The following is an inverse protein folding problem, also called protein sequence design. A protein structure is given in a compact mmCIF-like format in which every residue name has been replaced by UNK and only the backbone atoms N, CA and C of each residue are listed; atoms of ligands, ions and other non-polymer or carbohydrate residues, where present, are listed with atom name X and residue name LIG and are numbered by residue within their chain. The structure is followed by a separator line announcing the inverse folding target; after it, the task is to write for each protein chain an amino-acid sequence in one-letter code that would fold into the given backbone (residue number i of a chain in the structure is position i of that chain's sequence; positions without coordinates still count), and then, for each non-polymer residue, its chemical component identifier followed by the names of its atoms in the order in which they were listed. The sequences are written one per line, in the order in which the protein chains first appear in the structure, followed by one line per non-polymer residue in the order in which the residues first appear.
data_IF_611978288888
#
_entry.id   IF_611978288888
#
_cell.length_a   1.000
_cell.length_b   1.000
_cell.length_c   1.000
_cell.angle_alpha   90.00
_cell.angle_beta   90.00
_cell.angle_gamma   90.00
#
_symmetry.space_group_name_H-M   'P 1'
#
loop_
_entity.id
_entity.type
_entity.pdbx_description
1 polymer ?
#
# COMPACT_ATOMS: atom_id res chain seq x y z
N UNK A 1 8.00 -18.71 21.60
CA UNK A 1 6.70 -18.77 21.34
C UNK A 1 5.82 -18.07 22.19
N UNK A 2 4.55 -17.31 21.70
CA UNK A 2 3.79 -16.22 22.37
C UNK A 2 2.18 -16.91 22.38
N UNK A 3 1.12 -17.05 23.06
CA UNK A 3 0.14 -17.02 22.58
C UNK A 3 -0.79 -16.62 23.39
N UNK A 4 -1.84 -16.04 22.74
CA UNK A 4 -3.07 -15.10 22.97
C UNK A 4 -4.35 -16.30 23.06
N UNK A 5 -5.06 -15.56 23.82
CA UNK A 5 -6.24 -16.90 24.25
C UNK A 5 -7.54 -15.58 24.18
N UNK A 6 -8.99 -15.58 23.65
CA UNK A 6 -10.04 -15.01 23.78
C UNK A 6 -11.50 -15.80 23.94
N UNK A 7 -11.80 -15.48 24.74
CA UNK A 7 -13.63 -16.32 24.47
C UNK A 7 -14.89 -15.64 22.91
N UNK A 8 -14.79 -16.55 21.97
CA UNK A 8 -15.76 -15.97 20.98
C UNK A 8 -17.40 -16.15 21.22
N UNK A 9 -18.18 -15.48 20.55
CA UNK A 9 -19.67 -15.29 20.24
C UNK A 9 -20.19 -16.26 19.75
N UNK A 10 -19.37 -17.65 19.37
CA UNK A 10 -19.72 -18.95 19.18
C UNK A 10 -19.78 -20.02 20.52
N UNK A 11 -19.74 -19.21 22.13
CA UNK A 11 -19.36 -20.45 22.77
C UNK A 11 -18.33 -21.15 22.69
N UNK A 12 -16.94 -20.76 22.39
CA UNK A 12 -15.64 -21.56 22.34
C UNK A 12 -14.59 -20.20 22.20
N UNK A 13 -13.61 -20.54 21.74
CA UNK A 13 -12.22 -19.51 21.91
C UNK A 13 -11.60 -19.69 20.89
N UNK A 14 -10.47 -17.92 20.52
CA UNK A 14 -10.21 -17.82 19.75
C UNK A 14 -8.50 -17.85 20.30
N UNK A 15 -7.52 -18.81 19.36
CA UNK A 15 -6.45 -19.10 20.24
C UNK A 15 -5.51 -18.50 18.59
N UNK A 16 -4.67 -17.66 19.21
CA UNK A 16 -3.32 -17.06 18.37
C UNK A 16 -2.03 -17.47 18.89
N UNK A 17 -1.00 -18.16 18.21
CA UNK A 17 -0.13 -18.96 18.31
C UNK A 17 1.38 -17.98 17.33
N UNK A 18 2.17 -17.50 18.56
CA UNK A 18 3.50 -17.22 17.31
C UNK A 18 4.46 -17.64 17.41
N UNK A 19 5.34 -17.77 16.73
CA UNK A 19 7.17 -17.94 16.77
C UNK A 19 7.58 -17.18 16.29
N UNK A 20 8.66 -16.71 16.70
CA UNK A 20 9.14 -15.36 16.08
C UNK A 20 11.05 -16.08 15.87
N UNK A 21 11.55 -15.02 15.19
CA UNK A 21 13.14 -15.20 15.03
C UNK A 21 14.08 -14.91 16.14
N UNK A 22 15.39 -14.52 16.34
CA UNK A 22 16.20 -14.27 17.16
C UNK A 22 15.62 -12.01 17.67
N UNK A 23 15.27 -11.60 16.33
CA UNK A 23 15.75 -10.27 16.14
C UNK A 23 13.92 -10.32 16.37
N UNK A 24 12.85 -10.69 16.52
CA UNK A 24 11.33 -10.61 16.84
C UNK A 24 10.71 -10.32 15.85
N UNK A 25 11.16 -10.83 14.66
CA UNK A 25 10.22 -11.00 13.14
C UNK A 25 9.59 -12.11 13.43
N UNK A 26 8.47 -12.38 13.16
CA UNK A 26 7.01 -13.54 13.35
C UNK A 26 7.26 -14.53 12.12
N UNK A 27 8.01 -15.38 12.32
CA UNK A 27 8.22 -16.60 11.71
C UNK A 27 6.63 -17.42 11.23
N UNK A 28 6.05 -17.51 11.98
CA UNK A 28 4.93 -18.49 12.09
C UNK A 28 3.76 -17.76 13.09
N UNK A 29 2.51 -17.73 12.41
CA UNK A 29 1.39 -17.05 13.04
C UNK A 29 0.44 -18.50 12.99
N UNK A 30 -0.74 -19.11 14.17
CA UNK A 30 -1.70 -20.43 14.04
C UNK A 30 -2.50 -19.87 14.46
N UNK A 31 -3.47 -19.45 14.01
CA UNK A 31 -4.72 -19.11 14.47
C UNK A 31 -5.94 -20.40 14.93
N UNK A 32 -6.39 -20.43 15.55
CA UNK A 32 -7.29 -21.62 15.89
C UNK A 32 -9.10 -20.83 16.68
N UNK A 33 -9.37 -21.39 15.95
CA UNK A 33 -11.32 -21.12 16.41
C UNK A 33 -11.93 -22.30 16.82
N UNK A 34 -12.65 -22.55 18.20
CA UNK A 34 -12.89 -23.33 18.07
C UNK A 34 -14.62 -22.75 18.84
N UNK A 35 -15.86 -23.41 18.85
CA UNK A 35 -17.19 -23.24 18.95
C UNK A 35 -17.74 -24.23 19.80
N UNK A 36 -18.45 -24.32 20.85
CA UNK A 36 -19.00 -25.45 21.77
C UNK A 36 -18.06 -26.55 21.97
N UNK A 37 -16.87 -26.34 21.99
CA UNK A 37 -15.92 -27.70 22.06
C UNK A 37 -14.93 -28.05 21.04
N UNK A 38 -15.51 -27.86 19.82
CA UNK A 38 -14.96 -28.21 18.18
C UNK A 38 -14.34 -27.23 17.98
N UNK A 39 -13.13 -27.48 17.20
CA UNK A 39 -12.03 -27.03 16.28
C UNK A 39 -13.00 -26.77 14.49
N UNK A 40 -13.35 -25.42 14.83
CA UNK A 40 -13.94 -24.51 13.81
C UNK A 40 -13.26 -24.16 12.77
N UNK A 41 -12.13 -23.57 12.59
CA UNK A 41 -10.97 -23.37 11.95
C UNK A 41 -9.62 -23.00 12.40
N UNK A 42 -8.77 -23.62 11.52
CA UNK A 42 -7.73 -23.14 12.10
C UNK A 42 -6.46 -22.57 11.03
N UNK A 43 -6.02 -21.37 10.43
CA UNK A 43 -5.66 -20.74 9.99
C UNK A 43 -4.02 -20.84 10.15
N UNK A 44 -2.79 -21.34 9.64
CA UNK A 44 -1.72 -20.63 9.35
C UNK A 44 -1.11 -20.04 8.65
N UNK A 45 -0.20 -18.71 9.15
CA UNK A 45 0.59 -18.32 8.48
C UNK A 45 2.18 -18.38 8.56
N UNK A 46 3.31 -19.05 7.57
CA UNK A 46 4.45 -18.47 7.68
C UNK A 46 5.09 -17.19 7.02
N UNK A 47 6.11 -16.68 7.39
CA UNK A 47 6.76 -15.42 6.64
C UNK A 47 8.69 -15.67 6.92
N UNK A 48 8.61 -15.60 5.63
CA UNK A 48 9.85 -16.06 5.33
C UNK A 48 10.84 -14.77 4.83
N UNK A 49 11.73 -14.27 5.27
CA UNK A 49 12.90 -12.75 5.29
C UNK A 49 13.75 -12.91 5.01
N UNK A 50 14.45 -11.66 4.45
CA UNK A 50 15.81 -11.96 3.47
C UNK A 50 16.98 -11.63 4.84
N UNK A 51 18.22 -11.67 4.44
CA UNK A 51 19.28 -10.89 5.22
C UNK A 51 19.22 -9.66 5.66
N UNK A 52 18.56 -9.11 5.60
CA UNK A 52 18.15 -7.59 6.06
C UNK A 52 16.88 -7.26 6.65
N UNK A 53 16.23 -8.25 6.81
CA UNK A 53 14.84 -8.45 8.05
C UNK A 53 14.14 -7.87 7.13
N UNK A 54 13.50 -8.25 5.91
CA UNK A 54 12.78 -7.30 4.84
C UNK A 54 11.69 -8.85 4.63
N UNK A 55 10.55 -8.99 4.73
CA UNK A 55 9.83 -9.78 4.21
C UNK A 55 9.85 -10.25 2.65
N UNK A 56 10.28 -11.32 2.48
CA UNK A 56 10.26 -11.46 1.43
C UNK A 56 8.83 -12.66 1.01
N UNK A 57 8.55 -13.42 1.80
CA UNK A 57 7.22 -14.08 1.20
C UNK A 57 6.47 -14.30 2.83
N UNK A 58 4.98 -14.04 2.27
CA UNK A 58 3.76 -14.53 3.07
C UNK A 58 2.98 -15.70 2.84
N UNK A 59 3.01 -17.07 3.24
CA UNK A 59 2.15 -17.96 2.80
C UNK A 59 1.23 -18.36 3.92
N UNK A 60 -0.03 -18.93 3.63
CA UNK A 60 -1.22 -19.11 4.51
C UNK A 60 -1.45 -20.46 3.84
N UNK A 61 -2.27 -21.40 5.11
CA UNK A 61 -3.00 -22.73 4.86
C UNK A 61 -4.51 -22.60 5.82
N UNK A 62 -5.46 -22.72 5.51
CA UNK A 62 -6.39 -22.46 5.73
C UNK A 62 -7.00 -24.47 6.33
N UNK A 63 -6.72 -24.85 7.30
CA UNK A 63 -7.23 -26.45 7.72
C UNK A 63 -6.07 -27.22 6.82
N UNK A 64 -6.22 -28.43 6.42
CA UNK A 64 -5.27 -29.13 5.60
C UNK A 64 -5.70 -28.89 4.10
N UNK A 65 -5.60 -27.61 3.81
CA UNK A 65 -5.60 -27.32 2.19
C UNK A 65 -4.67 -26.99 1.80
N UNK A 66 -4.25 -26.83 0.58
CA UNK A 66 -3.21 -26.89 0.15
C UNK A 66 -2.31 -25.50 0.72
N UNK A 67 -1.36 -25.10 0.55
CA UNK A 67 -0.69 -23.61 1.07
C UNK A 67 -0.47 -22.89 -0.42
N UNK A 68 -0.95 -21.83 0.19
CA UNK A 68 -0.83 -20.96 -1.28
C UNK A 68 0.26 -19.46 -0.91
N UNK A 69 0.85 -18.84 -1.64
CA UNK A 69 1.54 -17.63 -1.41
C UNK A 69 0.76 -16.01 -1.70
N UNK A 70 0.39 -15.73 -0.52
CA UNK A 70 -0.14 -14.46 -0.26
C UNK A 70 0.90 -13.62 -0.59
N UNK A 71 1.80 -13.15 -0.08
CA UNK A 71 2.60 -12.45 -0.96
C UNK A 71 4.14 -12.68 -1.32
N UNK A 72 4.62 -12.50 -2.46
CA UNK A 72 6.19 -12.44 -2.85
C UNK A 72 6.57 -11.34 -3.38
N UNK A 73 7.71 -10.58 -2.79
CA UNK A 73 8.13 -9.67 -2.62
C UNK A 73 9.84 -9.49 -3.26
N UNK A 74 9.77 -8.88 -4.30
CA UNK A 74 11.47 -8.78 -4.77
C UNK A 74 12.13 -7.24 -4.34
N UNK A 75 12.85 -7.37 -3.83
CA UNK A 75 13.64 -5.83 -3.42
C UNK A 75 15.06 -5.67 -4.58
N UNK A 76 15.33 -4.18 -4.98
CA UNK A 76 16.40 -3.92 -5.70
C UNK A 76 17.35 -4.13 -5.01
N UNK A 77 18.67 -3.50 -5.57
CA UNK A 77 19.93 -3.23 -4.98
C UNK A 77 19.98 -2.40 -4.01
N UNK A 78 19.73 -1.39 -3.99
CA UNK A 78 19.15 -0.28 -3.22
C UNK A 78 18.02 -1.02 -2.08
N UNK A 79 18.05 -2.16 -2.07
CA UNK A 79 16.36 -2.17 -1.12
C UNK A 79 15.19 -1.90 -1.41
N UNK A 80 15.17 -1.46 -2.13
CA UNK A 80 13.05 -0.77 -2.09
C UNK A 80 12.59 -2.19 -2.82
N UNK A 81 11.56 -2.30 -2.61
CA UNK A 81 10.55 -2.95 -3.36
C UNK A 81 10.30 -2.37 -5.06
N UNK A 82 10.76 -3.38 -5.39
CA UNK A 82 10.69 -3.63 -6.56
C UNK A 82 9.30 -4.21 -7.81
N UNK A 83 9.15 -5.21 -6.88
CA UNK A 83 7.86 -5.78 -7.43
C UNK A 83 7.48 -6.64 -6.23
N UNK A 84 6.13 -6.93 -6.40
CA UNK A 84 4.98 -7.48 -5.26
C UNK A 84 4.03 -8.51 -5.97
N UNK A 85 3.65 -9.57 -5.71
CA UNK A 85 3.08 -10.45 -6.42
C UNK A 85 2.14 -10.83 -5.38
N UNK A 86 0.91 -11.21 -6.07
CA UNK A 86 -0.18 -11.69 -4.97
C UNK A 86 -0.71 -13.11 -5.22
N UNK A 87 -1.14 -13.58 -4.28
CA UNK A 87 -1.68 -15.29 -4.40
C UNK A 87 -1.42 -16.30 -5.41
N UNK A 88 -0.47 -16.76 -5.83
CA UNK A 88 0.79 -17.25 -6.33
C UNK A 88 1.23 -16.90 -7.66
N UNK A 89 0.86 -15.74 -7.80
CA UNK A 89 0.97 -14.99 -8.86
C UNK A 89 -0.16 -14.48 -10.07
N UNK A 90 -0.79 -14.42 -8.97
CA UNK A 90 -2.37 -14.17 -9.85
C UNK A 90 -2.74 -12.10 -9.98
N UNK A 91 -1.86 -11.61 -9.68
CA UNK A 91 -1.48 -10.07 -9.54
C UNK A 91 -0.25 -9.74 -9.03
N UNK A 92 0.39 -9.18 -9.90
CA UNK A 92 1.87 -8.55 -10.00
C UNK A 92 1.62 -7.06 -10.15
N UNK A 93 2.41 -6.60 -9.21
CA UNK A 93 2.93 -4.78 -8.72
C UNK A 93 4.17 -4.90 -9.24
N UNK A 94 4.42 -3.68 -10.14
CA UNK A 94 5.60 -3.39 -10.11
C UNK A 94 5.84 -2.00 -9.68
N UNK A 95 6.95 -1.57 -9.22
CA UNK A 95 7.12 -0.27 -8.52
C UNK A 95 8.68 0.58 -9.18
N UNK A 96 8.71 1.75 -10.03
CA UNK A 96 9.95 2.33 -10.24
C UNK A 96 10.33 3.32 -9.53
N UNK A 97 11.41 3.92 -8.98
CA UNK A 97 12.14 4.89 -8.39
C UNK A 97 13.16 5.78 -9.32
N UNK A 98 13.38 6.65 -9.22
CA UNK A 98 14.09 7.75 -9.38
C UNK A 98 15.53 7.44 -8.79
N UNK A 99 16.62 8.07 -9.53
CA UNK A 99 18.30 8.16 -8.36
C UNK A 99 18.23 8.42 -6.99
N UNK A 100 16.75 9.69 -6.43
CA UNK A 100 16.69 10.17 -4.93
C UNK A 100 16.14 9.07 -4.41
N UNK A 101 15.22 7.79 -4.83
CA UNK A 101 14.56 6.61 -4.50
C UNK A 101 13.67 7.31 -4.03
N UNK A 102 12.68 8.56 -5.17
CA UNK A 102 11.58 9.08 -5.01
C UNK A 102 10.72 7.24 -5.68
N UNK A 103 9.72 7.63 -5.46
CA UNK A 103 8.87 6.10 -6.34
C UNK A 103 8.12 7.32 -7.50
N UNK A 104 8.46 6.70 -8.88
CA UNK A 104 7.82 7.41 -9.51
C UNK A 104 6.86 6.85 -10.59
N UNK A 105 6.87 5.26 -10.38
CA UNK A 105 5.43 4.74 -11.17
C UNK A 105 5.39 3.20 -10.42
N UNK A 106 4.01 2.91 -10.71
CA UNK A 106 3.23 1.73 -10.05
C UNK A 106 2.71 1.03 -11.00
N UNK A 107 2.87 -0.16 -11.46
CA UNK A 107 2.13 -0.61 -12.69
C UNK A 107 2.04 -2.11 -12.37
N UNK A 108 0.64 -2.03 -12.40
CA UNK A 108 -0.48 -3.90 -12.17
C UNK A 108 -1.29 -3.99 -13.26
N UNK A 109 -1.82 -4.97 -13.24
CA UNK A 109 -2.76 -5.60 -13.93
C UNK A 109 -3.78 -5.15 -14.41
N UNK A 110 -4.54 -4.25 -13.22
CA UNK A 110 -5.58 -3.45 -12.88
C UNK A 110 -5.62 -1.81 -12.36
N UNK A 111 -4.50 -1.71 -12.27
CA UNK A 111 -4.09 -0.12 -11.70
C UNK A 111 -2.45 0.10 -12.09
N UNK A 112 -2.24 1.02 -12.76
CA UNK A 112 -1.17 1.84 -13.21
C UNK A 112 -1.11 3.59 -12.54
N UNK A 113 -0.29 3.65 -12.39
CA UNK A 113 0.25 5.18 -11.56
C UNK A 113 1.23 5.60 -11.80
N UNK A 114 1.51 7.09 -11.79
CA UNK A 114 2.79 7.87 -12.60
C UNK A 114 2.62 9.00 -11.60
N UNK A 115 3.91 9.06 -10.69
CA UNK A 115 4.18 10.15 -10.50
C UNK A 115 5.26 11.22 -10.35
N UNK A 116 4.90 12.44 -10.65
CA UNK A 116 6.11 13.43 -11.32
C UNK A 116 6.71 14.08 -10.32
N UNK A 117 7.96 14.99 -10.02
CA UNK A 117 8.56 15.74 -9.24
C UNK A 117 8.85 16.92 -9.89
N UNK A 118 9.83 16.77 -10.71
CA UNK A 118 10.38 18.13 -11.55
C UNK A 118 10.32 17.44 -13.35
N UNK A 119 9.44 16.73 -13.51
CA UNK A 119 8.90 16.60 -14.95
C UNK A 119 7.27 16.52 -15.17
N UNK A 120 7.24 16.32 -15.69
CA UNK A 120 5.23 16.39 -16.02
C UNK A 120 4.79 17.96 -16.79
N UNK A 121 2.75 17.94 -16.19
CA UNK A 121 2.48 18.65 -16.92
C UNK A 121 2.38 20.04 -15.46
N UNK A 122 2.73 19.53 -14.43
CA UNK A 122 2.62 20.33 -13.31
C UNK A 122 3.70 20.79 -12.39
N UNK A 123 3.60 21.90 -11.72
CA UNK A 123 5.21 22.61 -11.24
C UNK A 123 6.04 21.79 -10.87
N UNK A 124 7.51 22.04 -11.43
CA UNK A 124 8.33 21.03 -11.25
C UNK A 124 8.80 21.36 -9.48
N UNK A 125 8.68 20.53 -8.37
CA UNK A 125 9.42 20.27 -7.51
C UNK A 125 10.83 19.46 -7.18
N UNK A 126 12.03 20.56 -6.32
CA UNK A 126 13.01 19.64 -6.33
C UNK A 126 13.31 19.27 -4.94
N UNK A 127 12.34 19.60 -4.65
CA UNK A 127 12.53 19.01 -2.70
C UNK A 127 11.76 17.62 -2.16
N UNK A 128 11.66 16.86 -3.68
CA UNK A 128 10.14 15.52 -3.20
C UNK A 128 9.11 15.68 -3.08
N UNK A 129 8.58 17.06 -3.17
CA UNK A 129 6.96 17.42 -2.81
C UNK A 129 6.45 16.90 -4.56
N UNK A 130 5.28 16.29 -4.52
CA UNK A 130 4.70 15.25 -6.15
C UNK A 130 4.22 16.87 -6.58
N UNK A 131 4.93 16.94 -8.07
CA UNK A 131 4.05 17.87 -9.15
C UNK A 131 3.14 17.40 -9.55
N UNK A 132 2.35 16.54 -9.95
CA UNK A 132 1.55 15.80 -10.58
C UNK A 132 1.54 14.28 -10.67
N UNK A 133 0.70 13.91 -10.32
CA UNK A 133 0.18 11.94 -10.15
C UNK A 133 -0.85 11.97 -11.28
N UNK A 134 -0.95 10.92 -12.16
CA UNK A 134 -1.67 10.63 -13.20
C UNK A 134 -1.83 8.58 -12.60
N UNK A 135 -3.06 8.60 -13.04
CA UNK A 135 -3.54 7.40 -12.77
C UNK A 135 -4.37 6.50 -13.84
N UNK A 136 -4.57 5.28 -13.89
CA UNK A 136 -5.51 4.68 -14.36
C UNK A 136 -5.86 3.16 -14.06
N UNK A 137 -7.20 3.07 -13.41
CA UNK A 137 -7.43 2.22 -12.72
C UNK A 137 -9.01 1.16 -13.73
N UNK A 138 -9.37 0.31 -13.54
CA UNK A 138 -10.28 -0.39 -14.27
C UNK A 138 -9.96 -1.27 -15.39
N UNK A 139 -11.52 -1.34 -16.31
CA UNK A 139 -11.34 -1.49 -17.49
C UNK A 139 -11.43 -0.05 -18.35
N UNK A 140 -11.45 1.10 -18.13
CA UNK A 140 -11.18 1.86 -18.71
C UNK A 140 -10.08 2.77 -18.86
N UNK A 141 -9.81 2.70 -19.79
CA UNK A 141 -8.57 3.85 -20.74
C UNK A 141 -7.94 5.11 -20.42
N UNK A 142 -9.20 5.50 -19.21
CA UNK A 142 -9.02 6.72 -18.82
C UNK A 142 -8.23 7.36 -17.93
N UNK A 143 -7.42 7.97 -18.30
CA UNK A 143 -6.22 8.69 -17.22
C UNK A 143 -6.85 9.19 -16.48
N UNK A 144 -6.66 9.74 -15.20
CA UNK A 144 -7.15 10.68 -14.29
C UNK A 144 -5.68 11.28 -13.37
N UNK A 145 -5.87 12.03 -13.35
CA UNK A 145 -4.54 12.63 -12.33
C UNK A 145 -4.93 14.41 -11.66
N UNK A 146 -4.33 14.43 -11.23
CA UNK A 146 -4.01 15.62 -10.18
C UNK A 146 -2.52 16.74 -10.18
N UNK A 147 -2.87 17.99 -10.60
CA UNK A 147 -1.89 18.69 -10.02
C UNK A 147 -1.78 19.73 -8.92
N UNK A 148 -0.45 19.40 -8.02
CA UNK A 148 -0.24 19.67 -7.14
C UNK A 148 0.28 20.99 -6.96
N UNK A 149 -0.35 21.94 -5.99
CA UNK A 149 0.53 23.47 -5.44
C UNK A 149 0.73 23.11 -3.97
N UNK A 150 1.79 23.46 -3.37
CA UNK A 150 1.98 23.76 -2.01
C UNK A 150 2.68 25.20 -1.71
N UNK A 151 2.80 25.41 -0.43
CA UNK A 151 2.84 27.04 0.32
C UNK A 151 4.40 26.92 0.84
N UNK A 152 4.88 28.16 1.27
CA UNK A 152 6.43 27.94 1.42
C UNK A 152 6.76 27.19 2.61
N UNK A 153 5.97 26.51 2.92
CA UNK A 153 6.44 25.77 4.17
C UNK A 153 6.03 23.92 3.85
N UNK A 154 5.60 23.99 2.47
CA UNK A 154 5.69 22.88 1.53
C UNK A 154 4.21 22.27 1.96
N UNK A 155 3.37 22.98 2.45
CA UNK A 155 2.04 22.02 2.69
C UNK A 155 1.18 22.09 1.43
N UNK A 156 0.64 21.31 0.99
CA UNK A 156 -0.57 21.01 0.21
C UNK A 156 -1.51 21.85 0.12
N UNK A 157 -1.56 23.00 -1.11
CA UNK A 157 -2.60 23.93 -0.96
C UNK A 157 -3.79 23.68 -1.70
N UNK A 158 -3.08 22.93 -3.15
CA UNK A 158 -4.30 22.51 -4.12
C UNK A 158 -4.01 21.37 -4.40
N UNK A 159 -4.76 20.63 -5.09
CA UNK A 159 -4.71 19.78 -5.74
C UNK A 159 -6.18 19.82 -6.72
N UNK A 160 -5.64 20.39 -8.29
CA UNK A 160 -6.20 20.13 -8.97
C UNK A 160 -6.25 18.72 -9.95
N UNK A 161 -7.85 18.36 -10.31
CA UNK A 161 -8.42 17.50 -10.85
C UNK A 161 -8.29 17.62 -12.54
N UNK A 162 -7.90 16.61 -13.58
CA UNK A 162 -7.97 16.68 -14.68
C UNK A 162 -7.92 15.18 -15.02
N UNK A 163 -8.73 15.07 -16.64
CA UNK A 163 -7.88 13.56 -17.40
C UNK A 163 -7.69 13.89 -18.22
N UNK A 164 -7.12 12.87 -18.62
CA UNK A 164 -5.77 12.40 -20.03
C UNK A 164 -4.48 12.48 -19.47
N UNK A 165 -3.70 12.73 -20.48
CA UNK A 165 -2.18 12.18 -20.16
C UNK A 165 -1.86 13.25 -19.83
N UNK A 166 -2.42 14.80 -19.91
CA UNK A 166 -1.78 16.14 -20.01
C UNK A 166 -2.76 16.91 -18.52
N UNK A 167 -3.66 15.97 -18.07
CA UNK A 167 -5.24 16.58 -17.46
C UNK A 167 -5.78 17.95 -18.20
N UNK A 168 -5.60 18.05 -18.88
CA UNK A 168 -6.95 19.06 -19.20
C UNK A 168 -8.32 18.66 -19.85
N UNK A 169 -8.11 18.12 -19.94
CA UNK A 169 -10.15 17.40 -20.09
C UNK A 169 -10.62 16.94 -18.30
N UNK A 170 -12.49 17.50 -18.99
CA UNK A 170 -12.78 17.63 -17.15
C UNK A 170 -12.10 17.76 -16.34
N UNK A 171 -11.88 19.32 -16.15
CA UNK A 171 -10.88 19.50 -15.09
C UNK A 171 -11.99 20.41 -14.05
N UNK A 172 -11.55 20.58 -12.71
CA UNK A 172 -12.45 21.00 -11.56
C UNK A 172 -13.40 20.25 -11.35
N UNK A 173 -13.99 18.83 -11.89
CA UNK A 173 -14.78 17.89 -11.63
C UNK A 173 -14.52 17.32 -9.71
N UNK A 174 -12.94 17.28 -9.37
CA UNK A 174 -12.77 16.30 -7.75
C UNK A 174 -11.61 17.31 -7.30
N UNK A 175 -11.81 18.68 -7.43
CA UNK A 175 -10.52 19.67 -7.23
C UNK A 175 -10.53 19.49 -5.37
N UNK A 176 -9.60 19.54 -4.84
CA UNK A 176 -9.58 19.19 -3.33
C UNK A 176 -8.72 20.86 -3.05
N UNK A 177 -8.83 22.00 -2.08
CA UNK A 177 -8.22 22.85 -1.49
C UNK A 177 -8.17 22.69 0.01
N UNK A 178 -7.05 22.63 0.55
CA UNK A 178 -6.86 22.90 1.79
C UNK A 178 -7.29 24.66 2.22
N UNK A 179 -8.00 25.22 2.61
CA UNK A 179 -8.78 26.29 3.05
C UNK A 179 -7.86 27.17 4.48
N UNK A 180 -7.32 26.04 4.92
CA UNK A 180 -5.98 26.45 5.98
C UNK A 180 -5.09 25.56 6.95
N UNK A 181 -4.10 26.28 7.70
CA UNK A 181 -3.51 25.45 8.38
C UNK A 181 -3.13 26.13 9.65
N UNK A 182 -3.43 25.51 10.83
CA UNK A 182 -2.47 26.13 12.04
C UNK A 182 -1.44 26.19 12.54
N UNK A 183 -0.62 26.49 13.69
CA UNK A 183 0.90 26.78 13.45
C UNK A 183 1.38 25.34 13.97
N UNK A 184 0.68 24.28 13.96
CA UNK A 184 1.43 22.97 13.92
C UNK A 184 1.02 22.13 12.71
N UNK A 185 0.97 23.18 11.70
CA UNK A 185 0.56 22.29 10.66
C UNK A 185 -0.68 21.48 10.39
N UNK A 186 -1.71 21.44 11.23
CA UNK A 186 -2.47 20.59 11.28
C UNK A 186 -3.66 21.47 10.00
N UNK A 187 -4.16 20.66 8.98
CA UNK A 187 -5.81 21.08 8.34
C UNK A 187 -6.47 21.94 8.68
N UNK A 188 -7.12 22.91 8.96
CA UNK A 188 -8.21 23.13 9.30
C UNK A 188 -9.73 23.08 8.74
N UNK A 189 -9.29 23.14 7.62
CA UNK A 189 -10.59 22.84 6.66
C UNK A 189 -9.54 22.14 5.01
N UNK A 190 -10.71 21.23 4.40
CA UNK A 190 -10.57 21.33 3.16
C UNK A 190 -12.03 21.64 2.02
N UNK A 191 -11.78 22.07 1.09
CA UNK A 191 -12.89 22.63 0.12
C UNK A 191 -12.68 21.54 -0.81
N UNK A 192 -13.90 21.14 -1.49
CA UNK A 192 -13.98 20.49 -2.86
C UNK A 192 -15.37 21.14 -2.96
N UNK A 193 -14.42 20.65 -4.57
CA UNK A 193 -15.80 20.91 -5.89
C UNK A 193 -16.30 19.66 -6.98
#
# INVERSE_FOLDING_TARGET
LSQTVSDNHLGGMDRDFFSYDFNGNALRHLHRQTGAGNEILSDSYTYEYDHAERLVKALHRLGDAQEVILIDNVYDDLGRLSRKTFHNGLLNTSYSYNIRSWLTGITGSSFEQVLHYTDGTGIPYYNGNISSMVWKSGEDDIMRGYHFTYDNLNRLTNAVYGEGSVLVQNQNRFNEQVTGYDKMSNILGIKRS
#
